data_IF_613594257548
#
_entry.id   IF_613594257548
#
_cell.length_a   1.000
_cell.length_b   1.000
_cell.length_c   1.000
_cell.angle_alpha   90.00
_cell.angle_beta   90.00
_cell.angle_gamma   90.00
#
_symmetry.space_group_name_H-M   'P 1'
#
loop_
_entity.id
_entity.type
_entity.pdbx_description
1 polymer ?
#
# COMPACT_ATOMS: atom_id res chain seq x y z
N UNK A 1 -33.85 -19.18 24.91
CA UNK A 1 -33.84 -20.21 26.03
C UNK A 1 -32.70 -20.68 25.64
N UNK A 2 -31.40 -20.90 25.82
CA UNK A 2 -30.42 -21.74 24.95
C UNK A 2 -29.41 -21.48 25.38
N UNK A 3 -28.82 -21.92 26.80
CA UNK A 3 -27.23 -21.96 27.24
C UNK A 3 -26.64 -23.06 26.66
N UNK A 4 -24.80 -22.70 26.25
CA UNK A 4 -24.36 -22.99 26.50
C UNK A 4 -22.59 -22.20 27.02
N UNK A 5 -22.26 -21.64 27.61
CA UNK A 5 -20.86 -22.51 28.81
C UNK A 5 -19.61 -22.89 27.60
N UNK A 6 -18.90 -21.86 27.62
CA UNK A 6 -17.91 -22.14 28.44
C UNK A 6 -16.34 -22.62 28.50
N UNK A 7 -15.64 -22.29 27.82
CA UNK A 7 -14.33 -22.95 27.64
C UNK A 7 -13.11 -22.14 28.23
N UNK A 8 -12.97 -23.16 29.29
CA UNK A 8 -11.33 -22.40 30.27
C UNK A 8 -10.13 -23.34 29.62
N UNK A 9 -9.50 -22.64 29.14
CA UNK A 9 -8.07 -23.31 28.94
C UNK A 9 -7.31 -23.43 29.95
N UNK A 10 -6.96 -24.61 30.64
CA UNK A 10 -5.88 -24.46 32.07
C UNK A 10 -4.53 -24.48 31.30
N UNK A 11 -3.82 -23.57 31.16
CA UNK A 11 -2.67 -23.64 31.42
C UNK A 11 -1.62 -24.49 32.35
N UNK A 12 -1.16 -25.70 32.00
CA UNK A 12 -0.25 -26.32 32.90
C UNK A 12 1.13 -25.92 33.03
N UNK A 13 0.85 -25.13 34.64
CA UNK A 13 2.60 -24.78 34.88
C UNK A 13 3.29 -25.73 34.76
N UNK A 14 4.27 -26.27 34.51
CA UNK A 14 5.25 -27.37 34.84
C UNK A 14 6.75 -26.54 35.53
N UNK A 15 6.32 -27.14 36.59
CA UNK A 15 7.61 -26.84 37.47
C UNK A 15 8.16 -27.94 37.42
N UNK A 16 9.72 -27.17 37.56
CA UNK A 16 11.14 -28.34 37.54
C UNK A 16 12.46 -28.16 37.93
N UNK A 17 13.11 -28.24 38.91
CA UNK A 17 13.95 -27.22 39.07
C UNK A 17 15.80 -27.62 38.72
N UNK A 18 16.92 -27.88 39.26
CA UNK A 18 17.52 -26.52 40.05
C UNK A 18 19.08 -26.36 39.50
N UNK A 19 19.17 -24.87 40.18
CA UNK A 19 21.03 -24.67 40.25
C UNK A 19 21.80 -25.01 39.22
N UNK A 20 22.18 -23.98 38.49
CA UNK A 20 23.73 -23.92 38.38
C UNK A 20 24.37 -22.74 38.73
N UNK A 21 25.30 -22.43 39.56
CA UNK A 21 26.05 -21.29 40.33
C UNK A 21 26.85 -21.45 39.61
N UNK A 22 26.41 -19.66 38.93
CA UNK A 22 27.52 -19.29 37.84
C UNK A 22 28.02 -18.49 38.37
N UNK A 23 29.29 -18.17 38.39
CA UNK A 23 29.67 -16.88 39.44
C UNK A 23 28.87 -15.75 39.34
N UNK A 24 29.13 -15.16 41.10
CA UNK A 24 29.66 -13.52 40.86
C UNK A 24 30.77 -13.27 39.89
N UNK A 25 29.92 -12.38 38.78
CA UNK A 25 30.75 -11.37 38.04
C UNK A 25 30.61 -10.25 39.37
N UNK A 26 31.79 -9.43 39.78
CA UNK A 26 31.63 -8.28 40.06
C UNK A 26 31.27 -7.44 39.15
N UNK A 27 30.57 -6.28 39.86
CA UNK A 27 29.85 -5.22 39.18
C UNK A 27 31.29 -4.14 39.02
N UNK A 28 32.05 -4.06 37.59
CA UNK A 28 33.10 -3.24 37.86
C UNK A 28 31.90 -2.24 37.45
N UNK A 29 31.46 -1.05 38.54
CA UNK A 29 31.10 -0.06 38.48
C UNK A 29 31.76 1.16 37.78
N UNK A 30 31.48 0.96 36.65
CA UNK A 30 32.43 2.16 35.37
C UNK A 30 31.78 3.74 35.67
N UNK A 31 32.44 4.16 36.76
CA UNK A 31 32.28 5.42 36.79
C UNK A 31 32.63 6.62 35.37
N UNK A 32 31.32 6.40 35.07
CA UNK A 32 31.28 7.23 33.72
C UNK A 32 31.83 8.75 34.19
N UNK A 33 32.74 9.18 33.15
CA UNK A 33 33.37 10.59 34.20
C UNK A 33 32.26 11.63 33.82
N UNK A 34 32.02 12.99 34.62
CA UNK A 34 31.38 13.76 34.32
C UNK A 34 31.01 14.19 33.44
N UNK A 35 31.98 14.11 32.18
CA UNK A 35 31.99 14.59 31.28
C UNK A 35 30.95 13.61 30.38
N UNK A 36 31.01 12.75 30.35
CA UNK A 36 30.07 11.35 29.83
C UNK A 36 28.62 11.50 30.24
N UNK A 37 28.50 11.60 31.60
CA UNK A 37 27.33 12.45 32.51
C UNK A 37 26.85 13.23 31.42
N UNK A 38 27.34 14.14 31.24
CA UNK A 38 27.26 15.68 30.88
C UNK A 38 26.84 15.49 29.18
N UNK A 39 27.56 14.73 28.74
CA UNK A 39 27.45 14.15 26.71
C UNK A 39 25.90 13.51 26.64
N UNK A 40 25.50 12.55 27.53
CA UNK A 40 25.03 11.92 27.73
C UNK A 40 23.13 12.66 28.03
N UNK A 41 23.33 13.59 29.20
CA UNK A 41 22.48 14.38 29.16
C UNK A 41 21.99 15.47 27.97
N UNK A 42 22.86 15.76 27.42
CA UNK A 42 23.24 16.94 26.39
C UNK A 42 21.92 15.98 24.96
N UNK A 43 22.57 14.69 25.05
CA UNK A 43 22.40 14.13 23.78
C UNK A 43 20.53 13.64 23.84
N UNK A 44 20.23 13.26 25.18
CA UNK A 44 19.27 12.92 25.29
C UNK A 44 18.20 14.06 25.74
N UNK A 45 18.27 15.35 25.69
CA UNK A 45 17.91 16.55 25.85
C UNK A 45 17.43 16.49 24.10
N UNK A 46 18.49 16.86 23.02
CA UNK A 46 18.42 16.76 21.51
C UNK A 46 17.30 15.74 21.24
N UNK A 47 17.49 14.62 21.59
CA UNK A 47 16.37 13.66 21.04
C UNK A 47 15.28 14.15 21.40
N UNK A 48 14.83 14.38 22.98
CA UNK A 48 13.54 15.00 23.14
C UNK A 48 13.21 16.22 22.87
N UNK A 49 14.07 17.10 21.94
CA UNK A 49 13.25 18.05 21.12
C UNK A 49 12.83 17.78 19.98
N UNK A 50 13.72 16.72 19.33
CA UNK A 50 13.36 16.22 17.70
C UNK A 50 12.45 15.40 17.94
N UNK A 51 11.86 14.62 18.78
CA UNK A 51 10.69 13.53 19.14
C UNK A 51 9.81 14.41 19.25
N UNK A 52 10.02 16.05 20.34
CA UNK A 52 8.79 16.75 19.98
C UNK A 52 8.53 17.23 19.05
N UNK A 53 9.44 18.00 18.36
CA UNK A 53 9.67 18.32 17.16
C UNK A 53 8.56 17.64 15.98
N UNK A 54 8.70 16.48 15.49
CA UNK A 54 8.39 15.28 14.85
C UNK A 54 7.09 14.81 15.00
N UNK A 55 6.42 15.08 16.41
CA UNK A 55 5.77 14.26 16.88
C UNK A 55 4.56 15.73 16.57
N UNK A 56 4.71 16.96 16.86
CA UNK A 56 4.12 18.04 16.15
C UNK A 56 3.97 18.11 15.00
N UNK A 57 4.77 17.51 13.99
CA UNK A 57 4.54 17.52 12.63
C UNK A 57 3.58 16.30 11.72
N UNK A 58 4.36 15.58 12.38
CA UNK A 58 3.14 14.26 12.52
C UNK A 58 1.49 14.92 12.55
N UNK A 59 1.78 15.54 13.83
CA UNK A 59 -0.05 15.99 14.71
C UNK A 59 -0.58 16.89 13.99
N UNK A 60 0.25 17.54 12.82
CA UNK A 60 -0.43 18.47 11.70
C UNK A 60 -0.52 18.31 10.59
N UNK A 61 -0.15 16.55 10.12
CA UNK A 61 -0.32 15.92 8.96
C UNK A 61 -1.67 15.41 8.69
N UNK A 62 -1.62 14.54 10.17
CA UNK A 62 -3.03 14.30 11.06
C UNK A 62 -4.01 15.40 10.57
N UNK A 63 -3.89 16.18 11.52
CA UNK A 63 -5.11 17.31 11.37
C UNK A 63 -5.36 18.19 9.72
N UNK A 64 -4.36 18.17 9.05
CA UNK A 64 -4.47 18.27 7.46
C UNK A 64 -5.56 16.96 6.96
N UNK A 65 -4.80 16.66 7.14
CA UNK A 65 -5.91 15.33 6.29
C UNK A 65 -7.02 14.62 6.51
N UNK A 66 -7.38 14.79 7.91
CA UNK A 66 -8.70 15.42 8.52
C UNK A 66 -9.40 16.66 8.32
N UNK A 67 -8.89 17.22 8.11
CA UNK A 67 -10.06 18.76 7.35
C UNK A 67 -10.18 18.07 6.16
N UNK A 68 -8.71 18.18 5.08
CA UNK A 68 -9.42 17.60 3.83
C UNK A 68 -10.42 16.70 3.26
N UNK A 69 -10.37 15.08 4.72
CA UNK A 69 -11.39 14.63 3.83
C UNK A 69 -13.02 15.35 4.53
N UNK A 70 -12.99 15.51 5.90
CA UNK A 70 -14.43 16.00 6.04
C UNK A 70 -14.73 17.55 5.06
N UNK A 71 -13.74 18.32 4.51
CA UNK A 71 -14.23 18.77 3.30
C UNK A 71 -15.00 18.14 1.74
N UNK A 72 -14.16 16.90 1.41
CA UNK A 72 -14.85 16.38 0.36
C UNK A 72 -16.34 15.80 0.81
N UNK A 73 -16.17 15.33 1.78
CA UNK A 73 -17.50 14.72 2.43
C UNK A 73 -18.49 15.77 2.56
N UNK A 74 -18.50 17.38 2.91
CA UNK A 74 -19.46 18.10 3.09
C UNK A 74 -19.55 18.20 1.71
N UNK A 75 -18.67 18.72 0.95
CA UNK A 75 -19.08 19.11 -0.61
C UNK A 75 -20.07 17.88 -0.97
N UNK A 76 -19.35 16.67 -1.20
CA UNK A 76 -20.68 15.31 -1.68
C UNK A 76 -21.97 15.63 -1.21
N UNK A 77 -22.20 16.45 0.07
CA UNK A 77 -23.48 16.26 0.75
C UNK A 77 -24.35 17.35 0.56
N UNK A 78 -23.57 18.13 -0.65
CA UNK A 78 -24.37 19.71 -0.70
C UNK A 78 -24.31 20.57 0.92
N UNK A 79 -23.69 19.56 2.54
CA UNK A 79 -23.58 20.99 2.94
C UNK A 79 -22.80 22.56 3.04
N UNK A 80 -23.23 23.41 2.03
CA UNK A 80 -22.83 24.66 1.83
C UNK A 80 -22.52 25.22 3.06
N UNK A 81 -22.86 25.21 4.51
CA UNK A 81 -22.64 25.70 5.67
C UNK A 81 -21.49 24.60 6.38
N UNK A 82 -21.06 23.67 6.46
CA UNK A 82 -20.12 22.92 6.62
C UNK A 82 -18.95 23.30 6.08
N UNK A 83 -18.85 23.21 4.72
CA UNK A 83 -17.90 23.43 3.80
C UNK A 83 -17.29 24.67 4.01
N UNK A 84 -18.20 25.87 4.50
CA UNK A 84 -17.59 27.04 4.40
C UNK A 84 -17.18 27.18 5.92
N UNK A 85 -17.93 26.56 6.87
CA UNK A 85 -16.92 26.66 8.35
C UNK A 85 -15.26 25.68 8.28
N UNK A 86 -15.23 24.72 7.52
CA UNK A 86 -14.02 23.92 7.36
C UNK A 86 -13.26 24.81 6.43
N UNK A 87 -13.62 25.62 5.40
CA UNK A 87 -12.55 26.70 5.09
C UNK A 87 -12.37 27.44 5.87
N UNK A 88 -12.78 28.42 6.33
CA UNK A 88 -12.33 29.39 7.60
C UNK A 88 -11.45 28.43 8.36
N UNK A 89 -11.87 27.23 9.22
CA UNK A 89 -11.20 26.78 10.04
C UNK A 89 -9.38 26.24 9.02
N UNK A 90 -9.36 25.98 7.52
CA UNK A 90 -8.33 25.69 7.29
C UNK A 90 -7.41 26.95 6.69
N UNK A 91 -7.67 27.74 6.46
CA UNK A 91 -7.22 29.25 6.58
C UNK A 91 -6.64 29.74 8.20
N UNK A 92 -7.91 29.60 8.89
CA UNK A 92 -7.44 29.86 10.28
C UNK A 92 -5.98 28.93 10.59
N UNK A 93 -5.35 27.56 9.94
CA UNK A 93 -4.65 26.40 10.20
C UNK A 93 -3.50 26.97 8.74
N UNK A 94 -3.20 27.84 8.15
CA UNK A 94 -2.62 28.36 7.45
C UNK A 94 -2.69 27.08 6.00
N UNK A 95 -3.45 26.49 6.03
CA UNK A 95 -3.74 25.20 5.09
C UNK A 95 -3.82 25.94 3.76
N UNK A 96 -2.65 26.35 2.76
CA UNK A 96 -2.81 26.87 1.99
C UNK A 96 -3.75 26.00 0.39
N UNK A 97 -3.97 26.51 -0.02
CA UNK A 97 -4.77 25.76 -1.13
C UNK A 97 -6.07 25.27 -0.76
N UNK A 98 -6.87 25.55 0.09
CA UNK A 98 -8.04 24.63 0.68
C UNK A 98 -8.69 24.15 -0.87
N UNK A 99 -8.88 24.79 -1.49
CA UNK A 99 -10.20 24.45 -2.85
C UNK A 99 -9.74 23.53 -3.69
N UNK A 100 -8.35 23.63 -4.07
CA UNK A 100 -7.18 22.62 -4.81
C UNK A 100 -6.71 21.60 -4.12
N UNK A 101 -7.03 21.16 -2.53
CA UNK A 101 -6.66 19.70 -2.19
C UNK A 101 -7.84 18.70 -3.00
N UNK A 102 -7.00 17.61 -3.54
CA UNK A 102 -6.97 17.03 -4.01
C UNK A 102 -7.06 15.33 -2.91
N UNK A 103 -8.06 14.21 -3.03
CA UNK A 103 -7.71 13.23 -2.46
C UNK A 103 -6.55 11.80 -3.15
N UNK A 104 -6.18 10.75 -2.57
CA UNK A 104 -5.78 9.79 -3.41
C UNK A 104 -5.72 9.21 -4.49
N UNK A 105 -7.55 9.75 -4.94
CA UNK A 105 -8.02 9.66 -6.40
C UNK A 105 -7.81 10.69 -7.09
N UNK A 106 -7.65 11.79 -6.34
CA UNK A 106 -7.26 13.16 -7.69
C UNK A 106 -8.57 14.01 -7.88
N UNK A 107 -9.55 13.87 -6.82
CA UNK A 107 -10.87 13.99 -6.83
C UNK A 107 -10.82 15.56 -6.18
N UNK A 108 -10.99 16.39 -6.57
CA UNK A 108 -11.39 17.95 -5.70
C UNK A 108 -12.32 18.17 -5.04
N UNK A 109 -12.57 19.30 -4.58
CA UNK A 109 -13.69 19.56 -3.60
C UNK A 109 -14.81 20.20 -4.92
N UNK A 110 -14.47 20.54 -6.27
CA UNK A 110 -15.17 20.67 -7.15
C UNK A 110 -16.06 19.20 -7.91
N UNK A 111 -14.86 18.53 -8.22
CA UNK A 111 -15.60 17.10 -8.58
C UNK A 111 -16.05 16.57 -7.46
N UNK A 112 -16.15 16.51 -6.48
CA UNK A 112 -17.02 15.86 -5.31
C UNK A 112 -18.29 16.62 -5.11
N UNK A 113 -18.48 17.74 -5.20
CA UNK A 113 -19.54 18.58 -5.31
C UNK A 113 -20.19 18.66 -6.81
N UNK A 114 -19.91 18.26 -8.00
CA UNK A 114 -20.50 17.84 -9.22
C UNK A 114 -20.96 16.22 -9.10
N UNK A 115 -20.23 15.55 -8.49
CA UNK A 115 -20.71 13.82 -8.27
C UNK A 115 -21.87 13.91 -7.51
N UNK A 116 -21.69 14.47 -6.35
CA UNK A 116 -23.35 14.66 -5.32
C UNK A 116 -24.51 15.78 -5.91
N UNK A 117 -24.13 16.37 -6.92
CA UNK A 117 -25.28 16.90 -7.86
C UNK A 117 -25.24 18.33 -6.90
N UNK A 118 -24.57 18.94 -6.50
CA UNK A 118 -24.27 20.09 -5.58
C UNK A 118 -24.16 21.15 -6.50
N UNK A 119 -25.16 22.04 -6.67
CA UNK A 119 -25.15 22.77 -7.97
C UNK A 119 -25.17 24.24 -7.26
N UNK A 120 -25.47 24.50 -6.13
CA UNK A 120 -25.72 25.44 -5.44
C UNK A 120 -24.37 25.99 -4.37
N UNK A 121 -23.82 25.04 -3.86
CA UNK A 121 -22.23 25.58 -3.78
C UNK A 121 -20.98 25.85 -4.66
N UNK A 122 -21.40 25.47 -6.21
CA UNK A 122 -20.70 26.46 -7.32
C UNK A 122 -21.32 27.61 -7.80
N UNK A 123 -22.79 28.28 -7.10
CA UNK A 123 -23.57 29.51 -7.51
C UNK A 123 -23.15 30.39 -7.11
N UNK A 124 -21.70 30.83 -6.37
CA UNK A 124 -21.87 31.68 -5.69
C UNK A 124 -20.87 32.91 -6.12
N UNK A 125 -20.94 33.18 -7.56
CA UNK A 125 -20.35 34.57 -8.39
C UNK A 125 -21.46 33.94 -9.93
N UNK A 126 -21.72 35.16 -10.10
CA UNK A 126 -22.58 36.14 -10.88
C UNK A 126 -23.43 35.21 -12.37
N UNK A 127 -24.95 35.47 -11.92
CA UNK A 127 -25.88 34.92 -12.76
C UNK A 127 -25.87 34.85 -14.14
N UNK A 128 -25.11 35.70 -14.69
CA UNK A 128 -25.03 36.10 -16.03
C UNK A 128 -24.35 35.50 -17.10
N UNK A 129 -24.51 34.26 -16.64
CA UNK A 129 -23.84 33.23 -17.84
C UNK A 129 -25.09 32.20 -18.64
N UNK A 130 -25.04 31.85 -19.48
CA UNK A 130 -25.87 30.88 -20.48
C UNK A 130 -24.94 30.08 -20.82
N UNK A 131 -23.66 30.44 -20.92
CA UNK A 131 -22.41 29.71 -21.21
C UNK A 131 -21.54 28.58 -20.21
N UNK A 132 -22.03 28.88 -19.07
CA UNK A 132 -21.27 27.89 -17.80
C UNK A 132 -22.36 26.44 -18.17
N UNK A 133 -23.40 25.99 -18.75
CA UNK A 133 -23.70 24.73 -19.11
C UNK A 133 -23.01 24.36 -20.31
N UNK A 134 -22.12 24.75 -20.80
CA UNK A 134 -21.11 23.97 -22.65
C UNK A 134 -19.77 23.52 -21.28
N UNK A 135 -19.20 24.51 -20.90
CA UNK A 135 -17.91 24.50 -19.82
C UNK A 135 -17.94 23.41 -19.03
N UNK A 136 -18.94 22.76 -18.02
CA UNK A 136 -19.14 21.93 -17.33
C UNK A 136 -19.35 20.77 -18.24
N UNK A 137 -19.59 20.58 -19.10
CA UNK A 137 -20.07 19.28 -20.29
C UNK A 137 -18.55 18.77 -20.64
N UNK A 138 -18.02 20.11 -21.48
CA UNK A 138 -16.67 19.77 -21.85
C UNK A 138 -15.72 19.70 -20.89
N UNK A 139 -16.03 19.70 -19.73
CA UNK A 139 -14.95 19.17 -18.26
C UNK A 139 -15.46 17.75 -18.11
N UNK A 140 -16.70 17.33 -18.06
CA UNK A 140 -16.85 16.23 -17.73
C UNK A 140 -17.02 15.27 -18.81
N UNK A 141 -16.62 15.47 -20.06
CA UNK A 141 -16.19 14.69 -21.25
C UNK A 141 -14.27 14.77 -21.30
N UNK A 142 -13.71 15.73 -20.79
CA UNK A 142 -12.55 15.86 -20.04
C UNK A 142 -11.91 14.88 -19.28
N UNK A 143 -12.48 14.81 -18.42
CA UNK A 143 -12.49 13.45 -17.10
C UNK A 143 -12.78 12.54 -17.80
N UNK A 144 -13.76 12.13 -18.65
CA UNK A 144 -14.07 10.73 -19.00
C UNK A 144 -12.73 10.53 -19.89
N UNK A 145 -12.42 10.91 -20.93
CA UNK A 145 -11.37 10.80 -21.97
C UNK A 145 -10.12 10.54 -21.19
N UNK A 146 -10.00 10.88 -20.17
CA UNK A 146 -8.69 11.07 -19.19
C UNK A 146 -9.24 9.61 -18.59
N UNK A 147 -10.09 9.03 -18.06
CA UNK A 147 -10.09 8.17 -17.13
C UNK A 147 -10.18 6.75 -17.99
N UNK A 148 -10.68 7.04 -19.30
CA UNK A 148 -10.57 5.60 -20.54
C UNK A 148 -8.74 5.40 -20.91
N UNK A 149 -8.13 6.45 -20.65
CA UNK A 149 -6.67 6.96 -21.15
C UNK A 149 -5.94 6.37 -20.27
N UNK A 150 -5.97 6.40 -19.07
CA UNK A 150 -5.45 5.76 -17.82
C UNK A 150 -5.76 4.35 -18.06
N UNK A 151 -7.13 3.71 -17.98
CA UNK A 151 -7.63 2.42 -17.96
C UNK A 151 -6.91 1.84 -19.22
N UNK A 152 -6.55 2.35 -20.57
CA UNK A 152 -5.69 2.04 -21.40
C UNK A 152 -4.50 1.69 -21.04
N UNK A 153 -4.14 2.53 -20.43
CA UNK A 153 -1.98 2.60 -19.87
C UNK A 153 -2.03 1.68 -19.34
N UNK A 154 -3.02 1.01 -18.04
CA UNK A 154 -3.04 0.33 -17.16
C UNK A 154 -3.27 -1.04 -17.75
N UNK A 155 -3.94 -1.16 -18.93
CA UNK A 155 -4.30 -2.36 -19.40
C UNK A 155 -2.63 -2.82 -20.40
N UNK A 156 -2.10 -1.79 -20.85
CA UNK A 156 -0.60 -2.10 -21.25
C UNK A 156 0.30 -2.14 -20.33
N UNK A 157 0.54 -1.99 -19.31
CA UNK A 157 1.12 -2.44 -18.61
C UNK A 157 0.74 -3.90 -17.98
N UNK A 158 -0.29 -3.68 -17.71
CA UNK A 158 -0.80 -5.68 -17.17
C UNK A 158 -0.30 -6.37 -18.46
N UNK A 159 -0.26 -6.38 -19.68
CA UNK A 159 -0.08 -7.12 -20.79
C UNK A 159 1.73 -7.39 -20.74
N UNK A 160 2.42 -6.20 -20.45
CA UNK A 160 3.72 -6.38 -20.26
C UNK A 160 4.32 -7.54 -19.03
N UNK A 161 3.38 -7.23 -18.11
CA UNK A 161 3.80 -7.56 -17.08
C UNK A 161 4.04 -9.29 -17.14
N UNK A 162 2.27 -9.28 -17.79
CA UNK A 162 1.79 -10.75 -17.91
C UNK A 162 2.60 -11.68 -19.07
N UNK A 163 3.45 -11.23 -20.35
CA UNK A 163 4.39 -11.31 -21.40
C UNK A 163 5.57 -12.13 -20.42
N UNK A 164 5.83 -10.74 -19.48
CA UNK A 164 7.30 -11.02 -18.63
C UNK A 164 7.48 -12.28 -18.03
N UNK A 165 6.23 -12.70 -17.27
CA UNK A 165 6.05 -13.61 -16.39
C UNK A 165 5.91 -15.18 -16.95
N UNK A 166 5.22 -15.26 -18.39
CA UNK A 166 5.11 -16.15 -19.05
C UNK A 166 6.30 -16.37 -19.71
N UNK A 167 7.26 -15.65 -19.90
CA UNK A 167 8.72 -15.75 -20.59
C UNK A 167 9.57 -16.45 -19.41
N UNK A 168 9.50 -15.60 -18.40
CA UNK A 168 10.23 -16.04 -17.25
C UNK A 168 9.65 -17.77 -16.66
N UNK A 169 8.42 -17.90 -17.20
CA UNK A 169 7.86 -19.41 -17.02
C UNK A 169 8.13 -20.49 -17.83
N UNK A 170 8.32 -19.94 -18.77
CA UNK A 170 9.16 -20.62 -20.05
C UNK A 170 10.29 -20.69 -19.97
N UNK A 171 11.25 -19.72 -19.40
CA UNK A 171 12.62 -20.52 -19.00
C UNK A 171 13.08 -21.10 -17.94
N UNK A 172 11.93 -21.06 -16.55
CA UNK A 172 12.15 -21.60 -15.87
C UNK A 172 11.90 -23.47 -16.25
N UNK A 173 10.79 -23.80 -17.32
CA UNK A 173 10.65 -25.05 -17.79
C UNK A 173 11.41 -25.60 -18.40
N UNK A 174 12.49 -24.74 -19.04
CA UNK A 174 13.74 -25.24 -19.64
C UNK A 174 14.72 -25.68 -18.86
N UNK A 175 14.79 -24.83 -18.21
CA UNK A 175 16.10 -24.63 -16.78
C UNK A 175 15.84 -26.39 -15.79
N UNK A 176 14.34 -26.54 -15.94
CA UNK A 176 14.31 -27.81 -15.56
C UNK A 176 14.15 -28.88 -15.97
N UNK A 177 13.85 -28.99 -17.01
CA UNK A 177 14.15 -29.51 -18.50
C UNK A 177 15.64 -30.32 -18.39
N UNK A 178 16.28 -29.34 -18.71
CA UNK A 178 17.91 -28.99 -18.57
C UNK A 178 18.62 -30.54 -17.27
N UNK A 179 17.84 -30.11 -16.06
CA UNK A 179 18.52 -30.97 -14.90
C UNK A 179 17.72 -32.15 -14.61
N UNK A 180 16.32 -32.37 -15.37
CA UNK A 180 15.94 -33.63 -15.53
C UNK A 180 17.27 -34.54 -16.26
N UNK A 181 17.51 -33.82 -17.52
CA UNK A 181 18.38 -35.07 -18.38
C UNK A 181 19.70 -34.82 -17.92
N UNK A 182 20.12 -33.95 -17.54
CA UNK A 182 21.49 -34.04 -16.74
C UNK A 182 21.22 -35.29 -15.34
N UNK A 183 20.37 -35.39 -14.64
CA UNK A 183 19.92 -36.05 -13.58
C UNK A 183 19.95 -37.62 -14.50
N UNK A 184 19.51 -37.84 -15.67
CA UNK A 184 19.32 -39.30 -16.11
C UNK A 184 20.32 -39.72 -16.95
N UNK A 185 20.76 -38.57 -17.44
CA UNK A 185 22.50 -39.07 -17.72
C UNK A 185 22.79 -39.92 -16.86
N UNK A 186 23.70 -39.06 -15.74
CA UNK A 186 24.09 -39.23 -14.38
C UNK A 186 23.62 -40.64 -13.94
N UNK A 187 22.34 -40.94 -14.16
CA UNK A 187 21.79 -42.41 -13.65
C UNK A 187 22.09 -43.59 -14.79
N UNK A 188 21.69 -43.10 -15.95
CA UNK A 188 22.44 -44.04 -17.15
C UNK A 188 23.57 -44.47 -17.56
N UNK A 189 24.53 -43.30 -17.11
CA UNK A 189 25.67 -43.86 -16.68
C UNK A 189 26.45 -44.55 -15.66
N UNK A 190 25.74 -44.41 -14.60
CA UNK A 190 25.97 -45.45 -13.22
C UNK A 190 27.12 -44.44 -12.48
N UNK A 191 26.99 -43.32 -12.63
CA UNK A 191 27.75 -42.34 -11.64
C UNK A 191 27.76 -42.21 -9.93
N UNK A 192 28.76 -42.08 -9.64
CA UNK A 192 28.30 -42.42 -7.73
C UNK A 192 27.42 -41.72 -7.14
N UNK A 193 26.74 -42.69 -6.52
CA UNK A 193 25.51 -41.71 -5.74
C UNK A 193 25.73 -40.69 -5.08
N UNK A 194 26.81 -40.14 -4.90
CA UNK A 194 26.35 -38.96 -4.55
C UNK A 194 26.51 -38.01 -5.31
N UNK A 195 26.48 -38.06 -6.73
CA UNK A 195 26.19 -36.92 -7.69
C UNK A 195 25.18 -37.20 -8.37
N UNK A 196 24.32 -38.16 -8.29
CA UNK A 196 23.13 -38.34 -8.43
C UNK A 196 22.17 -37.92 -7.32
N UNK A 197 22.36 -38.06 -5.91
CA UNK A 197 21.93 -37.10 -4.85
C UNK A 197 21.92 -35.82 -5.39
N UNK A 198 22.80 -34.97 -5.67
CA UNK A 198 23.41 -33.44 -6.09
C UNK A 198 22.24 -33.34 -7.31
N UNK A 199 22.39 -34.05 -7.91
CA UNK A 199 21.45 -33.74 -8.99
C UNK A 199 20.07 -33.46 -8.59
N UNK A 200 19.62 -34.79 -8.55
CA UNK A 200 18.41 -34.62 -7.59
C UNK A 200 17.86 -33.63 -7.11
N UNK A 201 19.34 -33.17 -5.91
CA UNK A 201 18.40 -32.16 -5.20
C UNK A 201 18.46 -30.80 -5.79
N UNK A 202 19.29 -30.76 -7.23
CA UNK A 202 19.18 -29.36 -7.90
C UNK A 202 17.51 -29.25 -8.95
N UNK A 203 17.16 -30.36 -9.41
CA UNK A 203 16.04 -30.82 -9.89
C UNK A 203 14.96 -30.06 -8.74
N UNK A 204 14.61 -30.54 -7.38
CA UNK A 204 14.30 -30.03 -6.23
C UNK A 204 14.17 -28.49 -6.30
N UNK A 205 15.15 -28.17 -6.49
CA UNK A 205 15.41 -26.82 -5.99
C UNK A 205 14.55 -25.92 -7.45
N UNK A 206 15.17 -26.31 -8.43
CA UNK A 206 14.46 -25.80 -9.98
C UNK A 206 12.41 -26.04 -9.70
N UNK A 207 12.03 -26.93 -9.47
CA UNK A 207 10.45 -27.56 -8.93
C UNK A 207 10.19 -26.34 -8.25
N UNK A 208 10.84 -25.95 -7.19
CA UNK A 208 10.57 -25.20 -6.36
C UNK A 208 10.40 -23.46 -6.85
N UNK A 209 11.70 -23.12 -7.72
CA UNK A 209 11.45 -21.75 -8.36
C UNK A 209 10.42 -21.91 -9.17
N UNK A 210 9.70 -22.88 -10.26
CA UNK A 210 9.21 -23.04 -11.20
C UNK A 210 7.57 -23.19 -10.48
N UNK A 211 7.40 -23.68 -8.98
CA UNK A 211 6.05 -23.34 -8.58
C UNK A 211 6.10 -21.83 -8.42
N UNK A 212 6.92 -20.88 -7.97
CA UNK A 212 6.93 -19.79 -7.43
C UNK A 212 6.68 -18.68 -9.08
N UNK A 213 7.13 -19.18 -9.57
CA UNK A 213 7.50 -18.82 -11.11
C UNK A 213 6.13 -18.72 -11.39
N UNK A 214 5.14 -20.14 -11.00
CA UNK A 214 3.55 -19.89 -12.00
C UNK A 214 2.86 -19.42 -11.15
N UNK A 215 2.98 -19.40 -9.67
CA UNK A 215 2.30 -17.97 -8.80
C UNK A 215 2.09 -16.83 -9.15
N UNK A 216 3.47 -16.44 -9.64
CA UNK A 216 3.54 -14.91 -10.01
C UNK A 216 2.97 -14.66 -11.60
N UNK A 217 2.78 -15.70 -12.64
CA UNK A 217 2.57 -16.02 -14.16
C UNK A 217 0.70 -15.81 -13.99
N UNK A 218 0.34 -16.60 -12.88
CA UNK A 218 -0.96 -17.06 -12.24
C UNK A 218 -1.54 -15.44 -12.08
N UNK A 219 -0.99 -14.53 -10.59
CA UNK A 219 -0.90 -13.49 -10.35
C UNK A 219 -1.14 -12.18 -11.46
N UNK A 220 -0.01 -12.24 -12.08
CA UNK A 220 -0.28 -11.29 -13.81
C UNK A 220 -1.48 -11.63 -14.67
N UNK A 221 -1.82 -12.85 -14.86
CA UNK A 221 -2.77 -13.14 -15.67
C UNK A 221 -4.62 -12.68 -14.89
N UNK A 222 -4.48 -12.79 -13.63
CA UNK A 222 -5.29 -12.25 -12.90
C UNK A 222 -5.25 -10.76 -12.91
N UNK A 223 -4.14 -9.88 -12.93
CA UNK A 223 -4.28 -8.58 -12.85
C UNK A 223 -4.39 -7.81 -14.02
N UNK A 224 -4.37 -8.85 -15.63
CA UNK A 224 -4.97 -8.44 -16.43
C UNK A 224 -6.22 -8.88 -17.14
N UNK A 225 -6.81 -10.17 -16.04
CA UNK A 225 -8.31 -9.78 -16.68
C UNK A 225 -8.95 -8.57 -15.54
N UNK A 226 -8.47 -8.53 -14.60
CA UNK A 226 -9.13 -7.21 -13.58
C UNK A 226 -8.38 -5.67 -14.74
N UNK A 227 -7.35 -5.24 -15.18
CA UNK A 227 -7.74 -4.65 -16.14
C UNK A 227 -8.52 -4.19 -17.27
N UNK A 228 -8.71 -5.25 -18.41
CA UNK A 228 -9.71 -5.59 -18.93
C UNK A 228 -11.35 -5.33 -18.44
N UNK A 229 -11.52 -5.69 -17.27
CA UNK A 229 -12.94 -5.30 -16.82
C UNK A 229 -12.92 -3.74 -16.48
N UNK A 230 -12.01 -3.26 -15.81
CA UNK A 230 -11.54 -1.88 -15.34
C UNK A 230 -11.92 -0.96 -16.68
N UNK A 231 -11.51 -1.40 -17.81
CA UNK A 231 -11.18 -0.31 -19.10
C UNK A 231 -13.00 -0.51 -20.07
N UNK A 232 -13.75 -2.09 -19.58
CA UNK A 232 -14.94 -2.49 -20.00
C UNK A 232 -15.87 -1.21 -19.42
N UNK A 233 -15.76 -1.32 -17.76
CA UNK A 233 -16.71 -0.32 -16.84
C UNK A 233 -16.80 0.99 -17.39
N UNK A 234 -14.95 1.50 -17.76
CA UNK A 234 -14.59 2.91 -18.17
C UNK A 234 -15.30 3.07 -19.17
N UNK A 235 -14.86 2.53 -20.55
CA UNK A 235 -16.26 2.62 -21.43
C UNK A 235 -17.34 2.40 -21.99
N UNK A 236 -18.54 1.89 -20.39
CA UNK A 236 -19.66 1.47 -20.57
C UNK A 236 -20.08 2.98 -20.09
N UNK A 237 -19.81 3.40 -18.88
CA UNK A 237 -19.77 4.20 -18.29
C UNK A 237 -19.94 5.69 -18.91
N UNK A 238 -19.53 6.04 -20.49
CA UNK A 238 -19.43 6.61 -21.25
C UNK A 238 -20.09 6.62 -22.21
N UNK A 239 -20.92 5.67 -22.71
CA UNK A 239 -21.89 5.51 -23.86
C UNK A 239 -23.37 5.56 -23.21
#
# INVERSE_FOLDING_TARGET
>A
MGASTGKAVKAKTKMGPPAETVAAECPVEAEMSEEEQRRMVQEALQRALEDTATARQQAWVLQEASLRKALLEAAYDDDAREVEGLLAKADALGVRDAMEIADSHGNTLLSEAAAGGACSTLQHGDDDNLAAGSVCREQAEGAARAAVQGAQQGLEAAKREHERCQAALRKAREELEKRIFEHDTCVGEHKPEELIKVTLDQIKAHEGALRETQTQAAGAAAALSAARLTLREQQVSHT
#
